data_IF_144319929645
#
_entry.id   IF_144319929645
#
_cell.length_a   1.000
_cell.length_b   1.000
_cell.length_c   1.000
_cell.angle_alpha   90.00
_cell.angle_beta   90.00
_cell.angle_gamma   90.00
#
_symmetry.space_group_name_H-M   'P 1'
#
loop_
_entity.id
_entity.type
_entity.pdbx_description
1 polymer ?
#
# COMPACT_ATOMS: atom_id res chain seq x y z
N UNK A 1 -13.56 -1.51 5.99
CA UNK A 1 -12.38 -1.77 5.14
C UNK A 1 -11.21 -1.89 5.22
N UNK A 2 -10.36 -3.22 5.41
CA UNK A 2 -9.05 -2.84 5.16
C UNK A 2 -8.27 -1.47 4.71
N UNK A 3 -7.42 -0.98 5.52
CA UNK A 3 -6.08 0.40 4.83
C UNK A 3 -4.98 -0.23 4.65
N UNK A 4 -4.24 0.26 3.70
CA UNK A 4 -2.59 0.13 4.35
C UNK A 4 -2.31 1.46 4.67
N UNK A 5 -0.97 0.59 5.97
CA UNK A 5 -0.56 2.20 7.17
C UNK A 5 -0.01 3.38 6.09
N UNK A 6 0.32 4.43 7.17
CA UNK A 6 0.62 5.76 6.18
C UNK A 6 2.10 5.48 5.52
N UNK A 7 3.07 4.62 5.99
CA UNK A 7 4.29 3.92 5.50
C UNK A 7 4.29 3.31 4.29
N UNK A 8 3.08 2.84 3.81
CA UNK A 8 2.82 2.40 2.40
C UNK A 8 2.39 3.21 1.82
N UNK A 9 1.65 4.02 2.11
CA UNK A 9 1.26 5.54 1.09
C UNK A 9 2.56 6.41 0.86
N UNK A 10 3.25 6.42 2.29
CA UNK A 10 4.27 7.46 1.39
C UNK A 10 5.24 6.97 0.79
N UNK A 11 5.27 5.46 1.03
CA UNK A 11 6.38 4.50 -0.23
C UNK A 11 5.95 4.56 -1.02
N UNK A 12 4.91 4.95 -1.66
CA UNK A 12 3.97 4.09 -2.79
C UNK A 12 4.03 6.19 -3.74
N UNK A 13 3.21 6.88 -2.99
CA UNK A 13 3.98 8.37 -3.48
C UNK A 13 5.00 9.02 -3.48
N UNK A 14 6.21 8.64 -2.54
CA UNK A 14 7.43 9.04 -2.95
C UNK A 14 8.30 8.39 -3.40
N UNK A 15 8.55 7.35 -3.77
CA UNK A 15 9.18 6.14 -4.05
C UNK A 15 8.97 6.05 -5.80
N UNK A 16 9.51 6.41 -6.72
CA UNK A 16 8.90 6.45 -8.37
C UNK A 16 9.21 4.72 -8.36
N UNK A 17 10.70 4.10 -7.96
CA UNK A 17 10.98 2.58 -8.48
C UNK A 17 9.45 1.95 -7.67
N UNK A 18 8.98 2.42 -6.10
CA UNK A 18 8.23 1.59 -5.62
C UNK A 18 6.81 0.95 -6.60
N UNK A 19 6.24 2.53 -6.54
CA UNK A 19 4.59 2.23 -7.27
C UNK A 19 5.15 2.52 -8.53
N UNK A 20 6.21 2.05 -9.58
CA UNK A 20 6.27 1.57 -11.09
C UNK A 20 6.32 0.07 -10.78
N UNK A 21 7.16 -0.35 -9.66
CA UNK A 21 6.88 -1.62 -9.53
C UNK A 21 5.53 -2.45 -9.21
N UNK A 22 4.65 -1.74 -7.91
CA UNK A 22 3.42 -1.59 -7.82
C UNK A 22 2.44 -1.90 -8.80
N UNK A 23 2.55 -1.09 -9.80
CA UNK A 23 1.89 -0.52 -10.92
C UNK A 23 2.01 -1.95 -11.86
N UNK A 24 3.27 -2.60 -12.35
CA UNK A 24 3.00 -3.75 -12.96
C UNK A 24 2.71 -4.71 -12.21
N UNK A 25 2.76 -5.19 -11.08
CA UNK A 25 2.22 -6.22 -10.27
C UNK A 25 0.58 -5.95 -10.45
N UNK A 26 -0.17 -4.57 -10.40
CA UNK A 26 -1.00 -4.49 -10.43
C UNK A 26 -2.06 -4.62 -11.86
N UNK A 27 -0.99 -4.31 -12.86
CA UNK A 27 -1.69 -4.75 -14.10
C UNK A 27 -1.95 -3.53 -14.63
N UNK A 28 -1.95 -2.59 -13.77
CA UNK A 28 -2.09 -0.55 -14.26
C UNK A 28 -1.12 0.15 -14.44
N UNK A 29 -1.47 1.27 -14.84
CA UNK A 29 -0.17 2.54 -15.08
C UNK A 29 -0.23 3.12 -13.56
N UNK A 30 1.19 3.55 -13.41
CA UNK A 30 1.73 4.11 -12.25
C UNK A 30 0.82 5.50 -11.54
N UNK A 31 0.10 6.20 -12.49
CA UNK A 31 -0.50 7.23 -11.92
C UNK A 31 -2.23 6.72 -11.31
N UNK A 32 -2.31 5.67 -11.89
CA UNK A 32 -3.31 5.36 -10.95
C UNK A 32 -3.20 4.62 -9.82
N UNK A 33 -2.00 4.13 -9.83
CA UNK A 33 -1.67 3.58 -7.98
C UNK A 33 -1.15 4.54 -7.12
N UNK A 34 -0.99 5.91 -7.53
CA UNK A 34 -0.72 7.19 -7.16
C UNK A 34 -1.84 7.92 -6.94
N UNK A 35 -2.77 7.55 -7.87
CA UNK A 35 -4.11 8.34 -7.16
C UNK A 35 -5.08 6.95 -6.17
N UNK A 36 -4.49 5.71 -6.42
CA UNK A 36 -5.11 4.76 -5.20
C UNK A 36 -4.52 5.05 -3.89
N UNK A 37 -3.27 5.57 -3.88
CA UNK A 37 -2.64 5.67 -2.62
C UNK A 37 -2.91 6.99 -2.06
N UNK A 38 -3.27 8.58 -2.64
CA UNK A 38 -3.78 9.95 -2.26
C UNK A 38 -5.49 9.27 -1.71
N UNK A 39 -6.30 8.33 -2.06
CA UNK A 39 -7.61 8.35 -1.62
C UNK A 39 -7.36 7.05 -0.24
N UNK A 40 -5.95 6.18 -0.41
CA UNK A 40 -5.93 5.34 0.57
C UNK A 40 -7.27 4.38 -0.01
N UNK A 41 -6.98 3.55 -1.62
CA UNK A 41 -7.89 2.42 -1.69
C UNK A 41 -7.62 1.26 -1.11
N UNK A 42 -9.23 0.55 -0.47
CA UNK A 42 -8.87 -1.17 -0.63
C UNK A 42 -7.70 -1.83 -1.79
N UNK A 43 -7.83 -1.42 -3.07
CA UNK A 43 -7.15 -1.90 -3.88
C UNK A 43 -5.51 -2.25 -3.25
N UNK A 44 -5.26 -1.27 -2.69
CA UNK A 44 -3.96 -1.21 -2.06
C UNK A 44 -3.80 -2.31 -1.14
N UNK A 45 -4.83 -3.29 -0.46
CA UNK A 45 -4.75 -4.28 0.44
C UNK A 45 -5.19 -5.36 -0.51
N UNK A 46 -5.16 -5.47 -1.73
CA UNK A 46 -5.60 -7.04 -2.36
C UNK A 46 -4.17 -7.69 -1.88
N UNK A 47 -4.56 -9.35 -2.08
CA UNK A 47 -3.52 -10.18 -1.81
C UNK A 47 -2.46 -9.78 -2.45
N UNK A 48 -2.32 -9.92 -4.09
CA UNK A 48 -1.38 -9.20 -4.67
C UNK A 48 -0.51 -8.29 -4.58
N UNK A 49 -1.00 -6.97 -4.01
CA UNK A 49 -0.25 -6.28 -3.56
C UNK A 49 0.51 -6.12 -2.23
N UNK A 50 -0.39 -6.76 -0.94
CA UNK A 50 -0.11 -7.41 0.20
C UNK A 50 1.30 -8.29 -0.12
N UNK A 51 1.31 -9.18 -1.00
CA UNK A 51 2.93 -10.05 -1.21
C UNK A 51 3.75 -9.21 -1.87
N UNK A 52 3.68 -8.39 -2.52
CA UNK A 52 4.69 -7.41 -3.32
C UNK A 52 5.09 -6.44 -1.81
N UNK A 53 4.77 -5.78 -1.23
CA UNK A 53 4.92 -5.39 0.33
C UNK A 53 5.53 -6.33 1.03
N UNK A 54 5.38 -7.93 1.32
CA UNK A 54 5.90 -8.72 2.14
C UNK A 54 7.26 -8.72 1.25
N UNK A 55 7.40 -9.08 -0.05
CA UNK A 55 8.11 -9.54 -0.80
C UNK A 55 9.60 -8.56 -0.67
N UNK A 56 9.34 -6.68 -0.05
CA UNK A 56 9.82 -5.43 -0.08
C UNK A 56 10.62 -5.97 1.34
N UNK A 57 10.28 -7.22 2.28
CA UNK A 57 10.21 -7.00 3.52
C UNK A 57 9.38 -6.36 4.86
N UNK A 58 8.11 -5.97 4.25
CA UNK A 58 7.55 -5.12 4.93
C UNK A 58 6.77 -6.34 6.15
N UNK A 59 6.26 -6.17 7.40
CA UNK A 59 5.53 -7.14 8.08
C UNK A 59 4.23 -6.74 7.60
N UNK A 60 3.47 -7.73 8.33
CA UNK A 60 2.01 -7.01 8.22
C UNK A 60 1.15 -5.73 8.96
N UNK A 61 1.87 -5.70 10.28
CA UNK A 61 1.94 -4.79 10.85
C UNK A 61 2.34 -3.24 10.46
N UNK A 62 3.51 -3.46 9.26
CA UNK A 62 3.89 -1.85 8.64
C UNK A 62 2.50 -1.92 7.84
N UNK A 63 2.56 -2.67 6.94
CA UNK A 63 1.60 -3.01 5.89
C UNK A 63 0.19 -2.40 5.88
N UNK A 64 -0.61 -2.73 7.36
CA UNK A 64 -2.16 -2.11 7.35
C UNK A 64 -2.28 -1.75 8.29
N UNK A 65 -3.01 -0.50 8.12
CA UNK A 65 -3.46 0.94 9.61
C UNK A 65 -4.21 -0.09 10.31
N UNK A 66 -3.18 -0.19 11.45
CA UNK A 66 -4.46 -0.61 12.92
C UNK A 66 -4.66 -0.02 13.37
N UNK A 67 -5.79 -0.83 13.87
CA UNK A 67 -7.42 0.12 14.77
C UNK A 67 -6.66 0.20 15.68
N UNK A 68 -6.81 1.55 15.83
CA UNK A 68 -7.21 2.98 16.94
C UNK A 68 -7.47 2.24 17.82
N UNK A 69 -6.94 1.24 19.06
CA UNK A 69 -7.65 0.89 20.06
C UNK A 69 -7.34 2.13 21.26
N UNK A 70 -8.74 2.84 21.41
CA UNK A 70 -8.74 3.99 21.74
C UNK A 70 -8.56 3.26 23.74
N UNK A 71 -7.43 2.81 24.12
CA UNK A 71 -7.35 2.40 25.58
C UNK A 71 -7.92 4.22 26.12
N UNK A 72 -9.09 3.52 27.07
CA UNK A 72 -9.98 4.73 28.10
C UNK A 72 -9.02 4.70 29.55
#
# INVERSE_FOLDING_TARGET
MKKVSVLIVQKILNENNFSIELAKILDIQQQSVLGLAKRNSNKLTLFIAVQFYKEKGFTEEEIFLQPKINSN
#
